data_IF_487415202422
#
_entry.id   IF_487415202422
#
_cell.length_a   1.000
_cell.length_b   1.000
_cell.length_c   1.000
_cell.angle_alpha   90.00
_cell.angle_beta   90.00
_cell.angle_gamma   90.00
#
_symmetry.space_group_name_H-M   'P 1'
#
loop_
_entity.id
_entity.type
_entity.pdbx_description
1 polymer ?
#
# COMPACT_ATOMS: atom_id res chain seq x y z
N UNK A 1 -20.29 21.06 26.55
CA UNK A 1 -20.25 19.15 27.00
C UNK A 1 -19.49 19.15 27.68
N UNK A 2 -19.50 19.19 29.19
CA UNK A 2 -19.02 18.16 29.98
C UNK A 2 -18.07 16.72 29.64
N UNK A 3 -16.99 16.25 30.03
CA UNK A 3 -16.66 14.85 29.34
C UNK A 3 -16.87 14.53 30.00
N UNK A 4 -17.22 12.95 29.69
CA UNK A 4 -17.76 11.56 30.82
C UNK A 4 -16.25 11.59 31.74
N UNK A 5 -15.32 11.46 31.63
CA UNK A 5 -14.65 11.42 32.63
C UNK A 5 -14.83 12.82 34.01
N UNK A 6 -15.03 13.66 33.02
CA UNK A 6 -15.56 15.30 34.13
C UNK A 6 -16.80 15.04 35.04
N UNK A 7 -17.65 13.85 34.37
CA UNK A 7 -19.43 13.65 34.90
C UNK A 7 -18.72 12.71 35.97
N UNK A 8 -17.70 11.70 35.60
CA UNK A 8 -17.82 10.18 36.56
C UNK A 8 -16.72 11.23 38.17
N UNK A 9 -15.93 11.94 37.47
CA UNK A 9 -15.04 12.61 38.49
C UNK A 9 -16.30 13.46 39.25
N UNK A 10 -17.37 14.10 39.00
CA UNK A 10 -17.60 15.17 39.90
C UNK A 10 -18.87 14.02 40.70
N UNK A 11 -19.41 12.77 40.29
CA UNK A 11 -20.25 12.14 40.99
C UNK A 11 -19.57 11.44 41.91
N UNK A 12 -17.99 10.96 41.90
CA UNK A 12 -17.81 10.10 42.68
C UNK A 12 -16.83 11.44 43.84
N UNK A 13 -16.77 12.73 43.18
CA UNK A 13 -16.03 13.55 44.40
C UNK A 13 -18.02 13.91 45.01
N UNK A 14 -19.04 14.42 44.77
CA UNK A 14 -20.28 14.57 45.25
C UNK A 14 -20.29 13.31 46.41
N UNK A 15 -20.35 11.84 46.33
CA UNK A 15 -20.34 10.76 46.83
C UNK A 15 -19.25 10.83 47.96
N UNK A 16 -18.34 11.28 47.72
CA UNK A 16 -17.39 10.82 48.90
C UNK A 16 -17.47 12.33 49.64
N UNK A 17 -17.89 13.57 49.48
CA UNK A 17 -18.42 14.18 50.31
C UNK A 17 -19.67 13.97 51.10
N UNK A 18 -20.53 13.22 50.29
CA UNK A 18 -21.88 12.86 50.99
C UNK A 18 -21.74 11.52 51.96
N UNK A 19 -20.41 10.90 51.59
CA UNK A 19 -20.11 9.49 52.50
C UNK A 19 -19.47 10.37 54.29
N UNK A 20 -18.67 11.73 54.10
CA UNK A 20 -17.89 12.45 54.62
C UNK A 20 -18.82 12.84 55.95
N UNK A 21 -20.36 13.80 55.56
CA UNK A 21 -21.33 13.97 55.72
C UNK A 21 -22.01 13.34 57.04
N UNK A 22 -22.55 12.05 55.87
CA UNK A 22 -23.48 10.74 56.58
C UNK A 22 -22.39 10.25 58.14
N UNK A 23 -20.88 9.93 57.76
CA UNK A 23 -20.18 10.00 59.23
C UNK A 23 -20.13 10.97 59.98
N UNK A 24 -19.98 12.12 59.87
CA UNK A 24 -19.62 13.53 60.67
C UNK A 24 -21.12 13.86 61.81
N UNK A 25 -22.46 13.81 60.74
CA UNK A 25 -23.88 13.53 61.27
C UNK A 25 -24.31 12.38 62.50
N UNK A 26 -23.53 11.05 61.86
CA UNK A 26 -23.96 9.17 62.68
C UNK A 26 -24.00 10.03 64.66
N UNK A 27 -22.72 10.11 64.76
CA UNK A 27 -22.99 10.55 66.36
C UNK A 27 -24.03 11.48 66.94
N UNK A 28 -24.40 12.76 66.05
CA UNK A 28 -25.83 13.71 66.55
C UNK A 28 -26.54 12.39 66.58
N UNK A 29 -27.31 11.28 65.64
CA UNK A 29 -28.49 10.74 65.26
C UNK A 29 -28.35 9.33 66.62
N UNK A 30 -27.21 9.12 66.97
CA UNK A 30 -26.93 8.18 68.06
C UNK A 30 -26.92 8.95 69.47
N UNK A 31 -26.91 10.27 69.93
CA UNK A 31 -26.82 10.77 71.08
C UNK A 31 -28.04 11.62 71.30
N UNK A 32 -29.26 11.69 70.54
CA UNK A 32 -30.24 11.82 70.51
C UNK A 32 -30.89 12.88 71.32
N UNK A 33 -30.49 14.30 70.65
CA UNK A 33 -31.13 15.19 70.50
C UNK A 33 -30.92 16.20 69.07
N UNK A 34 -32.00 17.66 69.25
CA UNK A 34 -31.71 18.35 68.13
C UNK A 34 -30.98 18.60 67.20
N UNK A 35 -30.03 19.24 66.46
CA UNK A 35 -28.84 19.32 65.61
C UNK A 35 -29.41 20.84 66.30
N UNK A 36 -27.93 21.48 65.98
CA UNK A 36 -28.18 22.91 66.62
C UNK A 36 -27.59 24.02 65.38
N UNK A 37 -28.55 24.86 64.87
CA UNK A 37 -28.56 25.75 64.13
C UNK A 37 -27.32 26.11 63.79
N UNK A 38 -26.56 26.52 64.62
CA UNK A 38 -24.96 27.05 64.19
C UNK A 38 -24.08 25.60 63.57
N UNK A 39 -24.28 24.54 64.06
CA UNK A 39 -23.95 23.40 63.70
C UNK A 39 -24.46 22.67 62.23
N UNK A 40 -25.45 23.09 61.70
CA UNK A 40 -25.95 22.65 60.43
C UNK A 40 -25.33 23.84 59.24
N UNK A 41 -25.67 25.24 59.54
CA UNK A 41 -24.62 25.97 58.96
C UNK A 41 -23.07 25.74 58.66
N UNK A 42 -22.19 25.33 59.75
CA UNK A 42 -21.24 25.03 59.68
C UNK A 42 -21.00 24.09 58.55
N UNK A 43 -21.70 23.22 58.95
CA UNK A 43 -21.60 21.49 57.92
C UNK A 43 -21.74 21.82 56.56
N UNK A 44 -23.67 23.02 56.30
CA UNK A 44 -23.62 22.81 54.60
C UNK A 44 -22.43 23.40 54.33
N UNK A 45 -21.93 25.13 54.92
CA UNK A 45 -20.83 25.72 54.42
C UNK A 45 -19.54 25.38 54.24
N UNK A 46 -19.15 24.18 55.06
CA UNK A 46 -17.91 23.38 54.91
C UNK A 46 -18.30 22.56 53.91
N UNK A 47 -19.31 21.65 53.36
CA UNK A 47 -19.59 20.52 52.55
C UNK A 47 -19.67 21.99 51.07
N UNK A 48 -19.77 22.83 50.64
CA UNK A 48 -19.62 23.76 49.76
C UNK A 48 -18.20 24.28 49.25
N UNK A 49 -17.59 24.63 50.54
CA UNK A 49 -15.75 24.82 50.15
C UNK A 49 -15.21 23.78 50.12
N UNK A 50 -15.85 22.50 50.17
CA UNK A 50 -14.96 21.16 50.13
C UNK A 50 -15.24 20.78 48.94
N UNK A 51 -16.68 20.37 48.10
CA UNK A 51 -17.02 20.67 46.92
C UNK A 51 -15.90 21.49 45.78
N UNK A 52 -16.03 22.69 46.32
CA UNK A 52 -15.19 23.73 45.26
C UNK A 52 -13.45 23.82 44.99
N UNK A 53 -13.35 22.86 46.55
CA UNK A 53 -11.86 22.96 46.40
C UNK A 53 -11.49 21.42 45.98
N UNK A 54 -12.54 20.39 45.93
CA UNK A 54 -12.08 19.40 45.08
C UNK A 54 -12.12 19.73 43.65
N UNK A 55 -13.30 20.65 43.04
CA UNK A 55 -13.08 20.75 41.97
C UNK A 55 -11.98 21.56 41.39
N UNK A 56 -11.35 22.42 42.28
CA UNK A 56 -9.72 22.88 41.77
C UNK A 56 -8.76 22.19 41.79
N UNK A 57 -8.76 21.35 42.91
CA UNK A 57 -8.22 19.94 42.97
C UNK A 57 -7.77 19.12 41.33
N UNK A 58 -9.41 18.68 41.45
CA UNK A 58 -9.27 18.54 39.65
C UNK A 58 -8.65 18.87 38.34
N UNK A 59 -8.86 19.52 38.50
CA UNK A 59 -8.48 20.91 37.58
C UNK A 59 -6.34 21.27 37.55
N UNK A 60 -6.14 21.26 38.87
CA UNK A 60 -4.62 21.14 39.30
C UNK A 60 -4.49 19.92 39.38
N UNK A 61 -4.69 18.72 39.20
CA UNK A 61 -4.51 17.26 38.54
C UNK A 61 -4.53 17.43 37.16
N UNK A 62 -5.36 17.70 36.13
CA UNK A 62 -5.66 17.77 35.12
C UNK A 62 -4.29 18.48 34.70
N UNK A 63 -4.27 19.44 35.00
CA UNK A 63 -2.92 20.13 34.75
C UNK A 63 -1.47 19.72 35.08
N UNK A 64 -1.40 19.09 35.69
CA UNK A 64 -0.04 18.55 36.26
C UNK A 64 0.04 17.11 35.58
N UNK A 65 -0.82 16.30 34.92
CA UNK A 65 -1.15 15.30 34.17
C UNK A 65 -0.44 15.02 33.51
N UNK A 66 0.40 16.30 32.82
CA UNK A 66 1.86 16.05 31.94
C UNK A 66 2.97 16.35 32.12
N UNK A 67 3.16 16.74 33.66
CA UNK A 67 4.62 16.22 34.23
C UNK A 67 5.25 14.74 34.57
N UNK A 68 6.08 14.83 34.69
CA UNK A 68 6.69 13.90 35.25
C UNK A 68 5.83 13.02 36.77
N UNK A 69 6.22 11.90 37.12
CA UNK A 69 5.55 11.33 38.12
C UNK A 69 5.53 11.81 39.54
N UNK A 70 6.99 12.13 39.55
CA UNK A 70 7.42 12.87 40.70
C UNK A 70 7.11 14.26 40.56
N UNK A 71 7.10 15.20 39.96
CA UNK A 71 6.67 16.54 40.10
C UNK A 71 4.93 16.27 39.95
N UNK A 72 4.27 16.09 39.63
CA UNK A 72 2.96 15.50 39.88
C UNK A 72 2.32 15.35 41.03
N UNK A 73 3.27 14.00 41.99
CA UNK A 73 3.02 13.40 43.19
C UNK A 73 2.97 14.97 44.39
N UNK A 74 4.42 15.33 44.23
CA UNK A 74 4.89 16.52 44.74
C UNK A 74 3.73 17.78 44.74
N UNK A 75 3.51 18.10 43.55
CA UNK A 75 2.41 19.17 43.20
C UNK A 75 0.76 18.79 43.71
N UNK A 76 0.62 17.44 43.84
CA UNK A 76 -0.78 17.50 44.24
C UNK A 76 -1.00 17.37 45.57
N UNK A 77 0.29 16.88 46.12
CA UNK A 77 1.01 16.71 47.93
C UNK A 77 0.32 18.10 48.13
N UNK A 78 1.67 18.85 47.83
CA UNK A 78 1.36 20.51 48.39
C UNK A 78 -0.06 20.80 48.36
N UNK A 79 -0.51 21.28 46.74
CA UNK A 79 -2.03 21.23 46.79
C UNK A 79 -2.98 20.97 48.04
N UNK A 80 -2.91 19.61 48.01
CA UNK A 80 -3.86 19.03 49.28
C UNK A 80 -3.70 19.95 50.31
N UNK A 81 -2.83 19.64 51.11
CA UNK A 81 -1.95 20.23 52.30
C UNK A 81 -2.17 21.76 52.35
N UNK A 82 -2.27 22.43 51.28
CA UNK A 82 -2.48 24.28 51.60
C UNK A 82 -4.04 24.32 51.30
N UNK A 83 -5.15 23.29 50.58
CA UNK A 83 -6.37 23.13 50.77
C UNK A 83 -6.89 22.94 52.16
N UNK A 84 -5.94 22.14 52.55
CA UNK A 84 -7.05 21.61 53.73
C UNK A 84 -6.62 21.92 54.69
N UNK A 85 -5.30 22.94 55.21
CA UNK A 85 -4.81 23.80 56.23
C UNK A 85 -5.94 25.04 55.84
N UNK A 86 -6.39 25.62 54.61
CA UNK A 86 -7.64 26.79 54.21
C UNK A 86 -8.59 26.58 54.51
N UNK A 87 -9.04 25.55 54.66
CA UNK A 87 -10.29 24.39 54.78
C UNK A 87 -10.28 24.51 56.17
N UNK A 88 -9.82 23.82 56.91
CA UNK A 88 -9.36 23.87 58.16
C UNK A 88 -9.79 25.17 59.32
N UNK A 89 -8.60 26.10 58.93
CA UNK A 89 -8.36 27.45 59.38
C UNK A 89 -10.40 28.05 59.09
N UNK A 90 -10.83 28.20 57.93
CA UNK A 90 -12.02 28.80 57.46
C UNK A 90 -13.13 27.71 58.32
N UNK A 91 -13.05 26.35 58.65
CA UNK A 91 -13.90 25.95 59.12
C UNK A 91 -13.92 26.30 60.86
N UNK A 92 -12.76 26.31 61.49
CA UNK A 92 -12.37 27.25 62.89
C UNK A 92 -13.00 28.07 63.33
N UNK A 93 -13.02 29.28 62.37
CA UNK A 93 -12.75 30.64 61.94
C UNK A 93 -14.42 30.67 62.32
N UNK A 94 -14.85 29.68 61.06
CA UNK A 94 -16.82 29.67 61.16
C UNK A 94 -17.22 29.09 62.60
N UNK A 95 -17.00 28.23 63.19
CA UNK A 95 -17.58 27.77 64.25
C UNK A 95 -17.11 28.69 65.49
N UNK A 96 -16.03 29.37 65.46
CA UNK A 96 -16.23 30.18 66.43
C UNK A 96 -17.09 31.64 66.33
N UNK A 97 -16.80 31.94 65.15
CA UNK A 97 -17.88 33.09 65.06
C UNK A 97 -19.23 32.66 65.11
N UNK A 98 -19.88 31.37 64.73
CA UNK A 98 -21.42 31.03 64.66
C UNK A 98 -21.79 30.36 66.63
N UNK A 99 -20.34 30.06 66.99
CA UNK A 99 -21.15 29.58 68.42
C UNK A 99 -20.97 31.15 69.40
N UNK A 100 -19.85 31.84 69.08
CA UNK A 100 -20.17 33.54 69.68
C UNK A 100 -21.68 34.14 69.33
N UNK A 101 -22.27 33.86 68.57
CA UNK A 101 -23.58 34.65 67.58
C UNK A 101 -24.65 33.75 68.22
N UNK A 102 -24.94 31.97 68.42
CA UNK A 102 -25.98 31.63 68.78
C UNK A 102 -25.64 31.09 70.50
N UNK A 103 -24.65 31.16 70.65
CA UNK A 103 -24.24 30.59 71.97
C UNK A 103 -23.28 31.46 72.97
N UNK A 104 -23.42 33.03 72.81
CA UNK A 104 -22.31 34.16 73.67
C UNK A 104 -21.89 33.62 75.01
N UNK A 105 -22.73 32.63 75.78
CA UNK A 105 -21.99 32.54 77.36
C UNK A 105 -21.15 30.94 77.30
N UNK A 106 -21.36 30.48 76.33
CA UNK A 106 -20.42 29.29 75.49
C UNK A 106 -18.69 29.33 76.16
N UNK A 107 -17.43 28.68 76.61
CA UNK A 107 -16.51 28.82 76.42
C UNK A 107 -15.73 29.14 74.67
N UNK A 108 -15.07 29.69 74.59
CA UNK A 108 -14.70 30.11 73.28
C UNK A 108 -13.37 29.40 72.83
N UNK A 109 -13.21 28.39 72.03
CA UNK A 109 -11.75 27.77 71.72
C UNK A 109 -10.82 28.94 71.07
N UNK A 110 -9.90 28.51 70.48
CA UNK A 110 -8.78 29.21 69.75
C UNK A 110 -9.41 28.37 68.02
N UNK A 111 -9.06 29.83 67.09
CA UNK A 111 -8.66 28.77 66.05
C UNK A 111 -8.29 28.15 65.73
N UNK A 112 -6.71 27.85 66.32
CA UNK A 112 -5.82 27.61 65.70
C UNK A 112 -5.84 25.94 66.69
N UNK A 113 -6.50 25.60 67.31
CA UNK A 113 -6.74 24.58 68.22
C UNK A 113 -8.11 23.83 67.46
N UNK A 114 -8.52 24.59 67.08
CA UNK A 114 -10.06 23.57 66.14
C UNK A 114 -9.39 23.78 64.86
N UNK A 115 -9.04 23.84 63.97
CA UNK A 115 -7.77 23.91 62.58
C UNK A 115 -7.16 22.66 63.18
N UNK A 116 -6.21 22.71 64.19
CA UNK A 116 -5.18 21.42 64.39
C UNK A 116 -6.62 19.73 64.05
N UNK A 117 -7.61 19.98 64.74
CA UNK A 117 -8.22 19.03 65.05
C UNK A 117 -9.15 18.33 63.46
N UNK A 118 -9.10 19.36 62.82
CA UNK A 118 -9.91 19.17 61.25
C UNK A 118 -9.04 18.65 60.43
N UNK A 119 -7.58 19.28 60.70
CA UNK A 119 -6.82 19.26 59.50
C UNK A 119 -6.44 18.32 59.09
N UNK A 120 -6.24 16.70 60.32
CA UNK A 120 -6.14 15.68 59.44
C UNK A 120 -7.28 15.00 58.43
N UNK A 121 -8.09 15.23 58.68
CA UNK A 121 -9.11 14.64 58.17
C UNK A 121 -9.31 15.61 56.85
N UNK A 122 -9.34 16.49 56.49
CA UNK A 122 -9.28 17.10 55.25
C UNK A 122 -8.56 17.03 54.42
N UNK A 123 -7.53 16.95 54.83
CA UNK A 123 -6.19 16.63 54.37
C UNK A 123 -6.50 14.83 53.43
N UNK A 124 -6.78 13.76 54.57
CA UNK A 124 -6.99 12.80 53.95
C UNK A 124 -8.07 12.53 53.44
N UNK A 125 -9.26 13.21 53.30
CA UNK A 125 -10.39 13.49 52.40
C UNK A 125 -10.00 14.12 51.15
N UNK A 126 -9.26 15.22 50.78
CA UNK A 126 -8.53 15.65 49.94
C UNK A 126 -7.50 14.80 49.23
N UNK A 127 -6.67 14.58 49.52
CA UNK A 127 -5.66 13.47 49.18
C UNK A 127 -6.39 12.37 48.76
N UNK A 128 -7.59 11.78 49.24
CA UNK A 128 -8.26 10.55 48.32
C UNK A 128 -8.92 10.86 47.23
N UNK A 129 -9.67 12.12 47.42
CA UNK A 129 -9.63 13.07 46.18
C UNK A 129 -8.66 12.71 45.03
N UNK A 130 -7.68 13.58 44.87
CA UNK A 130 -6.90 13.35 44.30
C UNK A 130 -5.53 12.42 43.58
N UNK A 131 -6.02 11.10 44.67
CA UNK A 131 -5.54 10.14 44.19
C UNK A 131 -6.66 9.56 43.02
N UNK A 132 -7.95 9.74 43.55
CA UNK A 132 -8.55 9.04 42.35
C UNK A 132 -9.29 10.29 41.15
N UNK A 133 -9.07 11.09 41.28
CA UNK A 133 -8.77 12.05 39.96
C UNK A 133 -7.30 11.32 39.64
N UNK A 134 -6.11 11.08 39.85
CA UNK A 134 -4.92 11.02 39.17
C UNK A 134 -5.63 9.43 38.96
N UNK A 135 -5.78 8.84 38.93
CA UNK A 135 -6.37 7.77 38.42
C UNK A 135 -7.75 7.56 37.09
N UNK A 136 -8.63 8.52 37.32
CA UNK A 136 -9.34 8.93 36.38
C UNK A 136 -8.86 9.44 34.68
N UNK A 137 -8.01 10.08 35.33
CA UNK A 137 -7.29 10.98 34.04
C UNK A 137 -6.02 9.97 33.45
N UNK A 138 -5.33 9.36 34.41
CA UNK A 138 -4.74 7.49 33.75
C UNK A 138 -5.12 7.06 32.79
N UNK A 139 -6.65 6.26 32.97
CA UNK A 139 -7.34 5.30 32.57
C UNK A 139 -8.12 6.28 31.22
N UNK A 140 -8.21 7.12 31.72
CA UNK A 140 -8.67 8.04 30.15
C UNK A 140 -7.49 8.38 29.26
N UNK A 141 -6.31 7.87 29.40
CA UNK A 141 -5.27 8.76 28.60
C UNK A 141 -4.66 6.80 28.13
N UNK A 142 -5.23 6.20 28.93
CA UNK A 142 -4.70 5.12 28.53
C UNK A 142 -5.46 4.52 27.57
N UNK A 143 -6.80 4.43 27.34
CA UNK A 143 -8.01 4.40 26.50
C UNK A 143 -8.03 5.01 24.95
N UNK A 144 -7.57 6.88 25.17
CA UNK A 144 -7.23 7.23 24.24
C UNK A 144 -5.80 6.81 23.38
N UNK A 145 -4.88 6.27 24.12
CA UNK A 145 -3.55 5.77 23.10
C UNK A 145 -4.13 4.39 22.87
N UNK A 146 -4.99 3.66 23.35
CA UNK A 146 -5.36 2.24 22.78
C UNK A 146 -6.17 1.94 21.33
N UNK A 147 -6.98 3.18 21.66
CA UNK A 147 -7.99 3.60 20.34
C UNK A 147 -7.42 4.34 19.46
N UNK A 148 -6.10 5.37 19.55
CA UNK A 148 -5.06 5.31 18.62
C UNK A 148 -4.33 4.46 17.63
N UNK A 149 -3.80 3.29 18.50
CA UNK A 149 -2.95 2.39 18.38
C UNK A 149 -3.91 0.90 17.38
N UNK A 150 -5.37 0.86 18.08
CA UNK A 150 -6.32 0.12 17.06
C UNK A 150 -6.40 0.53 15.60
N UNK A 151 -6.39 1.87 15.73
CA UNK A 151 -7.09 2.54 14.31
C UNK A 151 -5.81 2.71 13.55
N UNK A 152 -4.31 2.82 14.30
CA UNK A 152 -3.67 2.86 13.38
C UNK A 152 -2.71 1.07 12.93
N UNK A 153 -3.47 0.28 13.43
CA UNK A 153 -3.29 -1.37 13.16
C UNK A 153 -4.30 -1.47 11.80
N UNK A 154 -5.37 -0.64 12.17
CA UNK A 154 -6.15 -1.41 11.15
C UNK A 154 -5.79 -1.06 9.89
N UNK A 155 -5.69 0.33 9.96
CA UNK A 155 -5.24 1.19 8.94
C UNK A 155 -3.93 0.41 7.65
N UNK A 156 -2.85 -0.14 9.13
CA UNK A 156 -1.66 -0.52 8.43
C UNK A 156 -1.53 -2.19 7.54
N UNK A 157 -3.07 -2.60 8.47
CA UNK A 157 -3.04 -4.39 8.01
C UNK A 157 -4.22 -3.88 6.60
N UNK A 158 -5.02 -3.25 6.17
CA UNK A 158 -5.64 -2.55 4.63
C UNK A 158 -4.84 -2.18 3.56
N UNK A 159 -3.76 -1.62 4.15
CA UNK A 159 -2.52 -1.17 3.51
C UNK A 159 -1.66 -2.39 3.28
N UNK A 160 -1.29 -3.48 3.84
CA UNK A 160 -0.58 -4.27 3.81
C UNK A 160 -1.55 -5.76 2.50
N UNK A 161 -2.50 -5.54 2.67
CA UNK A 161 -3.49 -6.67 2.01
C UNK A 161 -3.97 -5.88 0.99
N UNK A 162 -4.12 -4.49 0.30
CA UNK A 162 -4.14 -3.68 -0.81
C UNK A 162 -2.63 -3.93 -1.62
N UNK A 163 -1.43 -4.02 -1.28
CA UNK A 163 -0.27 -3.99 -1.58
C UNK A 163 -0.07 -5.44 -2.10
N UNK A 164 -0.29 -6.34 -1.38
CA UNK A 164 -0.63 -7.71 -1.60
C UNK A 164 -1.73 -8.23 -2.92
N UNK A 165 -2.68 -7.43 -2.75
CA UNK A 165 -3.43 -7.65 -4.13
C UNK A 165 -3.30 -6.80 -5.18
N UNK A 166 -2.46 -5.75 -5.42
CA UNK A 166 -1.76 -4.85 -6.57
C UNK A 166 -0.79 -5.92 -6.88
N UNK A 167 0.20 -6.73 -6.00
CA UNK A 167 1.15 -7.41 -6.59
C UNK A 167 0.66 -8.35 -7.21
N UNK A 168 -0.47 -9.22 -6.88
CA UNK A 168 -1.13 -10.83 -6.98
C UNK A 168 -1.36 -10.35 -8.58
N UNK A 169 -2.64 -8.92 -8.35
CA UNK A 169 -2.49 -8.39 -10.11
C UNK A 169 -1.74 -8.31 -10.86
N UNK A 170 -0.73 -7.66 -11.03
CA UNK A 170 0.31 -7.43 -11.68
C UNK A 170 1.24 -8.74 -12.27
N UNK A 171 1.32 -9.74 -11.61
CA UNK A 171 1.80 -10.82 -11.46
C UNK A 171 1.36 -11.82 -12.75
N UNK A 172 -0.59 -11.65 -12.19
CA UNK A 172 -1.71 -12.13 -13.02
C UNK A 172 -1.65 -11.38 -14.37
N UNK A 173 -1.69 -10.09 -14.48
CA UNK A 173 -1.46 -9.29 -15.74
C UNK A 173 0.16 -9.85 -16.50
N UNK A 174 1.17 -9.71 -15.96
CA UNK A 174 2.72 -10.27 -16.60
C UNK A 174 2.27 -11.92 -17.24
N UNK A 175 1.62 -12.89 -16.26
CA UNK A 175 1.49 -13.90 -16.65
C UNK A 175 0.89 -14.16 -17.91
N UNK A 176 -0.33 -13.52 -18.01
CA UNK A 176 -1.48 -12.90 -18.82
C UNK A 176 -0.60 -12.02 -20.49
N UNK A 177 0.11 -11.71 -20.46
CA UNK A 177 0.39 -10.90 -21.51
C UNK A 177 1.63 -11.80 -21.79
N UNK A 178 2.72 -12.95 -20.89
CA UNK A 178 3.24 -13.67 -21.63
C UNK A 178 2.30 -15.00 -22.20
N UNK A 179 1.39 -14.83 -21.82
CA UNK A 179 0.58 -16.07 -22.51
C UNK A 179 0.08 -15.77 -24.33
N UNK A 180 -0.23 -14.28 -24.32
CA UNK A 180 -0.39 -13.33 -25.32
C UNK A 180 0.79 -13.78 -26.26
N UNK A 181 1.77 -13.81 -25.93
CA UNK A 181 3.16 -13.36 -26.38
C UNK A 181 3.50 -15.01 -27.16
N UNK A 182 2.58 -15.87 -26.73
CA UNK A 182 2.52 -17.18 -27.63
C UNK A 182 1.24 -17.60 -28.79
N UNK A 183 1.31 -17.21 -29.82
CA UNK A 183 0.83 -17.39 -30.77
C UNK A 183 -0.46 -18.60 -30.51
N UNK A 184 -1.65 -18.41 -30.07
CA UNK A 184 -1.76 -19.72 -29.59
C UNK A 184 -2.61 -21.10 -30.87
N UNK A 185 -3.12 -20.09 -31.54
CA UNK A 185 -3.12 -20.69 -33.11
C UNK A 185 -1.85 -21.31 -34.09
N UNK A 186 -0.91 -21.05 -33.67
CA UNK A 186 0.42 -21.80 -34.00
C UNK A 186 0.95 -22.74 -33.73
N UNK A 187 0.61 -23.27 -32.14
CA UNK A 187 0.65 -23.95 -31.48
C UNK A 187 -0.14 -25.25 -31.57
N UNK A 188 -1.38 -24.89 -31.67
CA UNK A 188 -2.15 -25.81 -32.11
C UNK A 188 -2.16 -26.61 -33.77
N UNK A 189 -1.65 -25.50 -34.51
CA UNK A 189 -1.79 -25.99 -35.65
C UNK A 189 -0.61 -26.63 -35.95
N UNK A 190 0.42 -26.89 -35.41
CA UNK A 190 1.99 -27.27 -35.28
C UNK A 190 1.92 -28.80 -34.87
N UNK A 191 0.89 -28.96 -33.05
CA UNK A 191 0.55 -29.68 -32.63
C UNK A 191 -0.15 -30.90 -33.72
N UNK A 192 -1.26 -30.60 -34.46
CA UNK A 192 -2.21 -31.19 -35.55
C UNK A 192 -1.57 -31.28 -36.63
N UNK A 193 -0.48 -30.85 -36.78
CA UNK A 193 0.40 -31.20 -37.98
C UNK A 193 1.44 -32.30 -37.26
N UNK A 194 1.54 -32.54 -36.61
CA UNK A 194 2.57 -33.17 -35.95
C UNK A 194 1.46 -34.60 -35.36
N UNK A 195 0.33 -34.55 -35.35
CA UNK A 195 -0.49 -35.45 -34.61
C UNK A 195 -0.87 -36.21 -36.37
N UNK A 196 -1.34 -35.34 -36.98
CA UNK A 196 -1.07 -36.26 -38.68
C UNK A 196 0.10 -36.54 -39.40
N UNK A 197 1.38 -36.40 -38.98
CA UNK A 197 2.51 -37.24 -39.20
C UNK A 197 2.19 -38.08 -38.80
N UNK A 198 2.05 -38.61 -37.31
CA UNK A 198 2.30 -39.57 -36.50
C UNK A 198 1.39 -40.67 -37.40
N UNK A 199 -0.03 -39.81 -37.41
CA UNK A 199 -0.91 -41.39 -38.34
C UNK A 199 -1.02 -41.78 -39.38
N UNK A 200 0.31 -40.76 -40.49
CA UNK A 200 0.51 -41.48 -42.02
C UNK A 200 1.64 -41.62 -41.44
N UNK A 201 2.38 -42.25 -40.86
CA UNK A 201 3.84 -43.12 -40.38
C UNK A 201 4.83 -42.45 -40.91
N UNK A 202 5.13 -40.93 -40.93
CA UNK A 202 6.09 -40.08 -41.05
C UNK A 202 6.42 -39.81 -39.66
N UNK A 203 7.00 -40.64 -38.88
CA UNK A 203 7.58 -40.62 -37.87
C UNK A 203 8.66 -39.62 -37.57
N UNK A 204 9.89 -39.45 -38.29
CA UNK A 204 10.92 -39.38 -38.31
C UNK A 204 10.74 -37.73 -38.26
N UNK A 205 9.89 -37.41 -39.61
CA UNK A 205 9.67 -36.04 -39.71
C UNK A 205 8.71 -35.75 -38.33
N UNK A 206 8.04 -36.27 -37.74
CA UNK A 206 7.58 -35.69 -36.61
C UNK A 206 7.74 -35.78 -35.26
N UNK A 207 9.07 -36.50 -34.98
CA UNK A 207 10.13 -36.02 -34.48
C UNK A 207 11.07 -35.08 -34.63
N UNK A 208 11.52 -34.72 -35.37
CA UNK A 208 11.84 -33.52 -35.94
C UNK A 208 11.16 -32.22 -35.76
N UNK A 209 10.48 -32.01 -36.38
CA UNK A 209 9.16 -30.90 -35.74
C UNK A 209 8.78 -30.60 -34.18
N UNK A 210 8.46 -31.93 -33.77
CA UNK A 210 8.99 -32.01 -32.16
C UNK A 210 9.86 -31.33 -31.39
N UNK A 211 11.08 -31.43 -31.79
CA UNK A 211 12.30 -31.07 -31.63
C UNK A 211 12.30 -30.09 -31.25
N UNK A 212 12.31 -29.23 -33.15
CA UNK A 212 12.58 -27.54 -33.57
C UNK A 212 11.51 -26.86 -32.51
N UNK A 213 9.83 -27.51 -31.79
CA UNK A 213 8.99 -26.94 -31.32
C UNK A 213 9.89 -26.60 -30.00
N UNK A 214 10.07 -27.73 -29.24
CA UNK A 214 10.56 -27.83 -28.03
C UNK A 214 12.12 -26.64 -27.79
N UNK A 215 12.94 -26.53 -28.75
CA UNK A 215 13.52 -25.54 -28.81
C UNK A 215 13.24 -23.94 -28.98
N UNK A 216 12.24 -24.27 -29.73
CA UNK A 216 11.15 -22.63 -29.84
C UNK A 216 10.77 -22.46 -28.72
N UNK A 217 10.26 -23.48 -27.96
CA UNK A 217 9.69 -22.97 -26.77
C UNK A 217 10.61 -22.29 -25.79
N UNK A 218 11.70 -23.38 -25.87
CA UNK A 218 12.58 -23.24 -24.62
C UNK A 218 13.29 -22.12 -24.64
N UNK A 219 13.37 -21.33 -26.26
CA UNK A 219 14.08 -19.98 -26.39
C UNK A 219 13.09 -18.81 -25.77
N UNK A 220 12.08 -19.19 -26.60
CA UNK A 220 11.06 -18.03 -26.57
C UNK A 220 10.61 -17.96 -25.00
N UNK A 221 10.50 -18.79 -23.93
CA UNK A 221 10.78 -18.44 -22.93
C UNK A 221 11.30 -18.19 -21.90
N UNK A 222 12.42 -18.63 -22.63
CA UNK A 222 13.82 -18.24 -21.24
C UNK A 222 14.10 -16.33 -22.18
N UNK A 223 13.93 -15.96 -23.00
CA UNK A 223 13.93 -14.71 -23.25
C UNK A 223 13.14 -13.61 -22.79
N UNK A 224 13.98 -12.04 -22.38
CA UNK A 224 13.36 -11.42 -21.82
C UNK A 224 13.04 -10.23 -22.65
N UNK A 225 11.68 -9.69 -22.74
CA UNK A 225 10.99 -9.21 -23.72
C UNK A 225 12.23 -7.63 -24.19
N UNK A 226 12.37 -7.48 -22.76
CA UNK A 226 13.30 -5.88 -22.98
C UNK A 226 15.06 -5.90 -23.03
N UNK A 227 14.84 -7.31 -23.76
CA UNK A 227 16.36 -7.76 -23.28
C UNK A 227 16.81 -6.97 -25.05
N UNK A 228 18.29 -6.92 -25.06
CA UNK A 228 18.91 -6.66 -26.64
C UNK A 228 19.60 -7.67 -26.77
N UNK A 229 19.43 -8.68 -27.78
CA UNK A 229 20.31 -10.27 -27.78
C UNK A 229 21.36 -9.80 -29.33
N UNK A 230 21.71 -10.34 -30.06
CA UNK A 230 22.93 -10.54 -31.20
C UNK A 230 21.71 -10.95 -32.29
N UNK A 231 21.43 -10.20 -33.21
CA UNK A 231 21.00 -10.35 -34.63
C UNK A 231 20.86 -11.78 -34.90
N UNK A 232 22.49 -12.37 -35.05
CA UNK A 232 21.83 -13.88 -34.93
C UNK A 232 21.20 -14.69 -34.32
N UNK A 233 20.89 -14.57 -32.88
CA UNK A 233 20.04 -15.31 -31.85
C UNK A 233 18.74 -14.42 -32.41
N UNK A 234 18.08 -13.62 -33.05
CA UNK A 234 16.98 -13.17 -33.35
C UNK A 234 16.48 -13.88 -34.81
N UNK A 235 17.77 -13.64 -35.74
CA UNK A 235 17.75 -14.15 -37.01
C UNK A 235 17.38 -15.89 -36.83
N UNK A 236 17.89 -16.95 -36.11
CA UNK A 236 17.79 -18.01 -35.79
C UNK A 236 16.79 -18.53 -35.29
N UNK A 237 15.84 -17.82 -34.07
CA UNK A 237 14.96 -18.08 -34.06
C UNK A 237 13.88 -17.98 -34.79
N UNK A 238 14.16 -16.83 -36.11
CA UNK A 238 12.93 -16.88 -36.76
C UNK A 238 13.27 -17.91 -37.83
N UNK A 239 14.53 -18.42 -38.52
CA UNK A 239 14.64 -19.08 -38.99
C UNK A 239 13.88 -20.79 -38.20
N UNK A 240 14.23 -21.58 -37.51
CA UNK A 240 13.66 -22.18 -36.45
C UNK A 240 11.82 -22.19 -36.99
N UNK A 241 11.77 -20.74 -36.52
CA UNK A 241 9.62 -20.75 -36.69
C UNK A 241 9.36 -20.91 -37.97
N UNK A 242 9.72 -20.17 -39.14
CA UNK A 242 9.63 -20.25 -40.60
C UNK A 242 9.84 -21.52 -40.66
N UNK A 243 10.48 -22.30 -40.47
CA UNK A 243 10.67 -23.75 -40.68
C UNK A 243 9.53 -24.74 -40.39
N UNK A 244 9.56 -24.51 -39.26
CA UNK A 244 8.34 -25.08 -38.20
C UNK A 244 7.10 -25.05 -39.40
N UNK A 245 6.69 -24.14 -39.54
CA UNK A 245 5.36 -23.00 -40.40
C UNK A 245 5.60 -23.22 -41.64
N UNK A 246 7.33 -23.98 -42.54
CA UNK A 246 7.39 -24.61 -43.67
C UNK A 246 6.57 -25.78 -43.99
N UNK A 247 6.86 -26.44 -42.71
CA UNK A 247 6.56 -28.28 -42.82
C UNK A 247 4.72 -27.98 -42.57
N UNK A 248 4.06 -27.06 -42.10
CA UNK A 248 2.73 -26.82 -42.20
C UNK A 248 2.29 -26.72 -43.46
N UNK A 249 2.72 -25.57 -44.60
CA UNK A 249 2.48 -25.22 -45.72
C UNK A 249 3.09 -25.82 -46.85
N UNK A 250 3.99 -26.68 -46.38
CA UNK A 250 4.66 -27.37 -47.51
C UNK A 250 5.04 -26.89 -48.34
N UNK A 251 4.93 -27.03 -49.78
CA UNK A 251 5.66 -26.26 -50.82
C UNK A 251 5.18 -24.64 -51.28
N UNK A 252 4.51 -24.53 -50.57
CA UNK A 252 3.89 -22.96 -50.29
C UNK A 252 4.75 -22.02 -49.67
N UNK A 253 5.92 -22.28 -48.89
CA UNK A 253 6.65 -21.47 -48.03
C UNK A 253 7.93 -22.14 -48.30
N UNK A 254 9.06 -20.52 -48.58
CA UNK A 254 10.11 -20.64 -48.77
C UNK A 254 10.38 -19.15 -48.34
N UNK A 255 12.01 -19.42 -47.67
CA UNK A 255 12.56 -18.77 -46.66
C UNK A 255 13.69 -18.01 -47.05
N UNK A 256 14.27 -16.85 -47.39
CA UNK A 256 15.95 -16.74 -47.60
C UNK A 256 16.37 -15.37 -46.66
N UNK A 257 17.45 -15.85 -45.69
CA UNK A 257 17.81 -14.78 -45.01
C UNK A 257 19.78 -14.26 -45.65
N UNK A 258 19.50 -12.94 -45.58
CA UNK A 258 20.52 -12.64 -46.25
C UNK A 258 20.62 -11.64 -45.16
N UNK A 259 21.76 -12.12 -44.37
CA UNK A 259 22.41 -11.13 -43.31
C UNK A 259 24.38 -11.49 -43.37
N UNK A 260 25.14 -10.06 -43.89
CA UNK A 260 26.85 -10.09 -43.84
C UNK A 260 26.84 -9.98 -42.22
N UNK A 261 28.04 -11.26 -42.45
CA UNK A 261 28.33 -11.67 -41.23
C UNK A 261 28.90 -10.54 -40.44
N UNK A 262 29.43 -9.79 -40.79
CA UNK A 262 29.65 -8.08 -39.87
C UNK A 262 28.73 -7.62 -39.60
N UNK A 263 27.56 -7.75 -39.46
CA UNK A 263 25.96 -7.42 -38.83
C UNK A 263 25.71 -8.56 -37.77
N UNK A 264 26.16 -9.82 -38.03
CA UNK A 264 25.87 -11.21 -36.94
C UNK A 264 25.46 -10.73 -35.60
N UNK A 265 26.28 -9.44 -35.10
CA UNK A 265 26.95 -9.55 -33.70
C UNK A 265 25.89 -8.10 -33.52
N UNK A 266 25.50 -7.70 -34.37
CA UNK A 266 24.53 -6.46 -33.99
C UNK A 266 23.57 -6.82 -33.10
N UNK A 267 23.03 -5.63 -32.25
CA UNK A 267 22.25 -5.76 -30.74
C UNK A 267 21.21 -5.21 -31.22
N UNK A 268 19.59 -6.10 -30.94
CA UNK A 268 18.32 -5.43 -31.43
C UNK A 268 17.87 -6.36 -30.36
N UNK A 269 16.30 -5.46 -30.21
CA UNK A 269 15.74 -6.13 -29.64
C UNK A 269 14.81 -7.42 -29.56
N UNK A 270 15.16 -8.48 -28.48
CA UNK A 270 14.46 -9.62 -28.57
C UNK A 270 13.03 -9.42 -29.05
N UNK A 271 12.53 -10.84 -30.24
CA UNK A 271 11.42 -10.86 -30.47
C UNK A 271 10.98 -9.19 -31.53
N UNK A 272 12.05 -8.54 -32.18
CA UNK A 272 11.81 -7.50 -32.83
C UNK A 272 11.06 -8.24 -34.22
N UNK A 273 11.45 -9.27 -35.11
CA UNK A 273 11.85 -9.71 -36.69
C UNK A 273 9.94 -11.06 -36.49
N UNK A 274 9.84 -11.48 -35.19
CA UNK A 274 9.18 -12.63 -35.10
C UNK A 274 7.93 -12.31 -35.66
N UNK A 275 7.01 -10.62 -35.38
CA UNK A 275 6.10 -10.40 -35.32
C UNK A 275 5.54 -10.06 -37.29
N UNK A 276 6.88 -9.48 -37.68
CA UNK A 276 6.91 -8.93 -38.77
C UNK A 276 6.79 -10.53 -39.68
N UNK A 277 7.46 -11.60 -39.59
CA UNK A 277 7.45 -12.82 -39.89
C UNK A 277 5.93 -13.23 -40.06
N UNK A 278 5.34 -13.21 -38.71
CA UNK A 278 4.09 -13.70 -38.60
C UNK A 278 2.85 -13.14 -39.32
N UNK A 279 3.42 -11.42 -39.20
CA UNK A 279 2.77 -10.77 -40.61
C UNK A 279 2.69 -11.40 -42.04
N UNK A 280 3.89 -11.65 -42.52
CA UNK A 280 3.74 -12.05 -43.47
C UNK A 280 3.42 -13.47 -44.18
N UNK A 281 3.55 -14.43 -43.50
CA UNK A 281 2.84 -15.78 -43.15
C UNK A 281 1.21 -15.79 -43.40
N UNK A 282 0.93 -14.60 -41.89
CA UNK A 282 -0.69 -14.74 -41.64
C UNK A 282 -1.36 -13.86 -43.49
N UNK A 283 -0.53 -12.97 -44.18
CA UNK A 283 -1.43 -11.92 -45.15
C UNK A 283 -0.50 -12.23 -46.30
N UNK A 284 0.42 -12.67 -46.54
CA UNK A 284 0.93 -13.15 -47.93
C UNK A 284 0.80 -14.61 -47.93
N UNK A 285 1.20 -15.59 -46.83
CA UNK A 285 1.48 -17.02 -47.39
C UNK A 285 0.30 -17.58 -47.13
N UNK A 286 -0.45 -17.52 -46.26
CA UNK A 286 -1.77 -18.22 -46.18
C UNK A 286 -2.63 -17.61 -46.78
N UNK A 287 -2.91 -16.62 -47.02
CA UNK A 287 -4.47 -16.33 -48.48
C UNK A 287 -3.89 -16.79 -50.06
N UNK A 288 -2.65 -17.00 -50.13
CA UNK A 288 -1.88 -17.49 -51.46
C UNK A 288 -1.94 -18.71 -52.04
N UNK A 289 -2.03 -19.24 -53.06
CA UNK A 289 -2.18 -20.44 -53.61
C UNK A 289 -0.80 -21.16 -53.71
N UNK A 290 -0.32 -19.96 -54.94
CA UNK A 290 1.46 -20.54 -55.30
C UNK A 290 2.75 -19.88 -53.93
N UNK A 291 3.22 -21.19 -54.11
CA UNK A 291 4.46 -20.83 -53.58
C UNK A 291 5.10 -19.35 -53.09
N UNK A 292 5.03 -18.88 -52.02
CA UNK A 292 5.84 -17.60 -51.38
C UNK A 292 7.10 -17.31 -50.99
N UNK A 293 7.70 -17.02 -51.09
CA UNK A 293 9.19 -16.54 -50.55
C UNK A 293 9.23 -15.39 -49.52
N UNK A 294 9.49 -15.61 -48.24
CA UNK A 294 9.71 -14.67 -47.19
C UNK A 294 11.13 -14.38 -47.16
N UNK A 295 11.60 -12.72 -47.15
CA UNK A 295 13.03 -12.62 -47.36
C UNK A 295 13.46 -11.87 -46.45
N UNK A 296 13.97 -11.77 -45.78
CA UNK A 296 14.99 -10.84 -44.54
C UNK A 296 16.12 -10.58 -45.21
N UNK A 297 16.39 -8.93 -45.64
CA UNK A 297 17.38 -8.47 -46.05
C UNK A 297 18.20 -7.52 -44.68
N UNK A 298 19.49 -7.81 -44.50
CA UNK A 298 20.34 -6.69 -43.55
C UNK A 298 20.93 -5.98 -44.09
N UNK A 299 21.66 -4.97 -44.43
CA UNK A 299 22.37 -4.12 -44.59
C UNK A 299 22.63 -2.82 -43.43
N UNK A 300 23.59 -2.26 -43.30
CA UNK A 300 24.39 -1.28 -42.83
C UNK A 300 23.76 0.09 -44.21
N UNK A 301 23.14 1.05 -43.14
CA UNK A 301 22.25 2.36 -43.74
C UNK A 301 23.59 3.31 -43.44
N UNK A 302 22.95 4.23 -44.39
CA UNK A 302 24.32 5.52 -43.95
C UNK A 302 24.19 6.79 -42.05
N UNK A 303 24.77 6.72 -42.11
CA UNK A 303 24.68 7.18 -40.37
C UNK A 303 24.77 6.20 -39.44
N UNK A 304 25.43 4.98 -39.57
CA UNK A 304 25.80 3.74 -39.15
C UNK A 304 24.37 3.08 -38.38
N UNK A 305 23.47 3.28 -39.31
CA UNK A 305 21.85 2.50 -39.03
C UNK A 305 21.85 0.89 -39.50
N UNK A 306 21.17 0.35 -38.62
CA UNK A 306 21.13 -0.98 -39.21
C UNK A 306 19.84 -0.67 -39.89
N UNK A 307 19.65 -1.41 -40.82
CA UNK A 307 18.39 -1.51 -41.74
C UNK A 307 18.15 -3.14 -42.05
N UNK A 308 16.80 -3.29 -41.43
CA UNK A 308 16.31 -4.76 -41.49
C UNK A 308 14.81 -4.73 -42.17
N UNK A 309 15.15 -5.72 -43.62
CA UNK A 309 13.96 -5.56 -44.72
C UNK A 309 13.23 -6.47 -44.53
N UNK A 310 12.03 -7.25 -43.89
CA UNK A 310 10.95 -8.50 -43.88
C UNK A 310 10.37 -7.68 -45.65
N UNK A 311 10.84 -8.79 -46.20
CA UNK A 311 9.85 -8.96 -47.26
C UNK A 311 9.06 -10.21 -47.85
N UNK A 312 7.67 -9.95 -48.06
CA UNK A 312 6.92 -11.46 -48.90
C UNK A 312 6.87 -11.12 -50.35
N UNK A 313 6.55 -11.87 -51.13
CA UNK A 313 5.93 -12.31 -52.80
C UNK A 313 4.69 -12.21 -52.30
N UNK A 314 3.78 -12.56 -51.42
CA UNK A 314 2.89 -13.30 -51.40
C UNK A 314 1.97 -12.17 -51.49
N UNK A 315 0.21 -12.70 -52.24
CA UNK A 315 -0.71 -11.56 -52.33
C UNK A 315 -0.25 -10.65 -53.52
N UNK A 316 -1.62 -9.96 -53.89
CA UNK A 316 -1.44 -8.65 -54.99
C UNK A 316 -2.01 -7.27 -54.01
N UNK A 317 -1.74 -6.45 -54.89
CA UNK A 317 -2.09 -4.95 -53.91
C UNK A 317 -3.78 -4.96 -53.54
N UNK A 318 -4.70 -5.94 -53.58
CA UNK A 318 -6.13 -5.99 -53.91
C UNK A 318 -6.40 -7.24 -52.54
N UNK A 319 -5.74 -7.38 -52.10
CA UNK A 319 -5.71 -9.46 -51.21
C UNK A 319 -6.09 -8.95 -49.87
N UNK A 320 -5.96 -7.32 -49.33
CA UNK A 320 -5.69 -7.34 -47.79
C UNK A 320 -6.49 -6.21 -47.71
N UNK A 321 -8.10 -6.41 -47.40
CA UNK A 321 -8.33 -5.01 -46.77
C UNK A 321 -7.95 -4.01 -45.69
N UNK A 322 -7.51 -2.76 -46.25
CA UNK A 322 -7.26 -1.57 -45.07
C UNK A 322 -7.09 -1.81 -43.96
N UNK A 323 -8.62 -3.26 -43.13
CA UNK A 323 -9.42 -2.62 -41.73
C UNK A 323 -10.30 -4.02 -42.49
N UNK A 324 -9.32 -5.29 -41.66
CA UNK A 324 -9.25 -6.54 -41.05
C UNK A 324 -9.08 -6.10 -39.75
N UNK A 325 -9.85 -6.89 -38.83
CA UNK A 325 -9.38 -7.19 -37.50
C UNK A 325 -8.25 -7.63 -36.66
N UNK A 326 -7.36 -6.82 -36.21
CA UNK A 326 -6.04 -7.25 -36.17
C UNK A 326 -4.82 -7.26 -37.19
N UNK A 327 -5.24 -6.44 -37.84
CA UNK A 327 -4.21 -5.41 -39.10
C UNK A 327 -3.56 -4.75 -38.20
N UNK A 328 -2.31 -4.79 -37.52
CA UNK A 328 -1.33 -3.51 -37.44
C UNK A 328 -1.17 -3.70 -35.61
N UNK A 329 -1.95 -4.48 -35.39
CA UNK A 329 -1.14 -5.34 -33.51
C UNK A 329 0.23 -5.18 -33.62
N UNK A 330 0.37 -6.14 -34.66
CA UNK A 330 1.91 -6.89 -34.91
C UNK A 330 3.00 -5.70 -34.66
N UNK A 331 2.53 -4.88 -35.76
CA UNK A 331 3.67 -4.17 -36.39
C UNK A 331 3.50 -2.58 -35.25
N UNK A 332 2.84 -2.15 -34.37
CA UNK A 332 2.50 -1.57 -33.43
C UNK A 332 2.95 -1.77 -32.28
N UNK A 333 3.03 -2.99 -31.91
CA UNK A 333 3.89 -3.30 -30.79
C UNK A 333 5.49 -3.55 -31.27
N UNK A 334 5.81 -3.31 -32.16
CA UNK A 334 7.27 -3.34 -33.02
C UNK A 334 7.22 -2.02 -33.15
N UNK A 335 6.78 -1.14 -33.33
CA UNK A 335 7.08 0.16 -33.10
C UNK A 335 6.77 1.03 -31.68
N UNK A 336 5.96 0.68 -31.06
CA UNK A 336 6.39 0.51 -29.77
C UNK A 336 7.51 0.24 -28.87
N UNK A 337 7.82 -0.89 -29.07
CA UNK A 337 9.24 -1.69 -28.75
C UNK A 337 10.58 -0.90 -29.31
N UNK A 338 10.39 -0.47 -30.68
CA UNK A 338 11.50 0.33 -30.90
C UNK A 338 11.60 1.93 -30.41
N UNK A 339 10.57 2.37 -30.16
CA UNK A 339 10.36 3.78 -28.87
C UNK A 339 11.29 3.54 -27.51
N UNK A 340 10.32 2.71 -26.88
CA UNK A 340 10.62 2.10 -25.72
C UNK A 340 12.65 2.30 -25.71
N UNK A 341 12.92 1.58 -26.50
CA UNK A 341 14.51 1.44 -26.74
C UNK A 341 15.14 2.29 -27.11
N UNK A 342 15.07 2.78 -28.40
CA UNK A 342 15.85 4.10 -29.07
C UNK A 342 15.01 5.46 -29.39
N UNK A 343 14.43 5.13 -29.08
CA UNK A 343 13.43 7.07 -28.94
C UNK A 343 12.97 6.93 -30.40
N UNK A 344 13.38 8.49 -31.06
CA UNK A 344 13.01 8.22 -32.28
C UNK A 344 13.92 8.28 -33.36
N UNK A 345 15.03 7.83 -32.70
CA UNK A 345 16.07 6.99 -33.55
C UNK A 345 15.94 5.91 -34.08
N UNK A 346 14.92 5.27 -34.13
CA UNK A 346 14.46 4.07 -34.66
C UNK A 346 13.42 4.55 -35.51
N UNK A 347 12.99 3.90 -36.75
CA UNK A 347 11.71 4.25 -37.45
C UNK A 347 11.48 2.30 -37.85
N UNK A 348 10.30 2.32 -38.50
CA UNK A 348 9.46 1.29 -39.38
C UNK A 348 8.40 2.01 -40.38
N UNK A 349 8.68 1.59 -41.40
CA UNK A 349 8.18 1.74 -42.86
C UNK A 349 8.06 0.78 -43.79
N UNK A 350 6.40 0.78 -43.97
CA UNK A 350 6.14 -0.24 -44.82
C UNK A 350 5.61 0.18 -46.20
N UNK A 351 5.94 -0.60 -46.70
CA UNK A 351 6.18 -0.09 -48.48
C UNK A 351 5.23 -1.65 -49.20
N UNK A 352 4.05 -1.38 -50.49
CA UNK A 352 3.24 -2.50 -50.87
C UNK A 352 3.72 -2.41 -51.96
N UNK A 353 4.67 -2.99 -52.32
CA UNK A 353 5.36 -3.37 -53.62
C UNK A 353 3.94 -4.12 -54.80
N UNK A 354 4.08 -4.16 -55.84
CA UNK A 354 3.20 -4.69 -57.06
C UNK A 354 2.71 -5.99 -56.99
N UNK A 355 3.85 -6.82 -55.89
CA UNK A 355 3.76 -7.81 -55.30
C UNK A 355 4.43 -8.00 -54.48
N UNK A 356 3.21 -8.43 -53.17
CA UNK A 356 3.99 -8.63 -51.79
C UNK A 356 4.14 -7.35 -51.01
N UNK A 357 4.38 -7.47 -49.70
CA UNK A 357 4.50 -6.28 -48.87
C UNK A 357 5.85 -6.27 -48.21
N UNK A 358 6.39 -5.22 -47.86
CA UNK A 358 7.65 -4.91 -47.49
C UNK A 358 7.60 -4.23 -46.04
N UNK A 359 8.64 -4.75 -45.30
CA UNK A 359 8.73 -4.22 -43.64
C UNK A 359 9.95 -3.81 -43.86
N UNK A 360 10.27 -2.37 -43.45
CA UNK A 360 11.73 -1.99 -42.89
C UNK A 360 11.72 -1.66 -42.22
N UNK A 361 12.73 -2.31 -41.26
CA UNK A 361 12.75 -1.48 -39.72
C UNK A 361 14.39 -0.32 -39.90
N UNK A 362 14.83 0.45 -39.68
CA UNK A 362 15.95 0.96 -39.38
C UNK A 362 16.36 1.25 -37.27
N UNK A 363 16.94 0.92 -36.95
CA UNK A 363 18.21 1.40 -35.88
C UNK A 363 19.09 1.51 -35.84
N UNK A 364 19.53 2.62 -34.55
CA UNK A 364 21.10 2.59 -34.46
C UNK A 364 22.12 1.21 -34.45
N UNK A 365 23.10 1.65 -35.42
CA UNK A 365 24.05 0.15 -35.06
C UNK A 365 24.83 0.23 -33.69
N UNK A 366 24.01 -0.44 -32.90
CA UNK A 366 24.70 -0.61 -31.09
C UNK A 366 25.85 -1.68 -31.49
N UNK A 367 27.46 -1.43 -31.44
CA UNK A 367 28.10 -2.19 -31.79
C UNK A 367 28.99 -2.15 -29.93
N UNK A 368 28.46 -1.58 -28.76
CA UNK A 368 29.03 -1.29 -27.44
C UNK A 368 28.00 -1.89 -26.84
N UNK A 369 28.59 -2.83 -25.69
CA UNK A 369 27.34 -2.80 -24.59
C UNK A 369 26.96 -1.76 -23.86
N UNK A 370 25.56 -2.23 -23.72
CA UNK A 370 24.85 -0.61 -22.60
C UNK A 370 24.70 -1.65 -21.45
N UNK A 371 25.89 -0.63 -20.59
CA UNK A 371 25.71 -1.01 -19.22
C UNK A 371 24.88 -1.28 -18.94
N UNK A 372 24.09 -2.12 -17.75
CA UNK A 372 22.98 -2.61 -17.32
C UNK A 372 22.35 -1.06 -17.10
N UNK A 373 20.79 -1.36 -17.42
CA UNK A 373 19.74 -0.62 -16.37
C UNK A 373 19.23 -1.48 -15.83
N UNK A 374 20.38 -0.78 -14.63
CA UNK A 374 19.47 -0.87 -12.92
C UNK A 374 18.79 0.23 -12.90
N UNK A 375 17.50 -0.51 -12.44
CA UNK A 375 16.87 0.09 -11.35
C UNK A 375 16.93 1.54 -11.04
N UNK A 376 16.00 2.51 -11.08
CA UNK A 376 15.98 3.30 -10.41
C UNK A 376 14.07 3.80 -10.16
#
# INVERSE_FOLDING_TARGET
MISLVSRQAIALTAAMWTAALCLILLPLLVIGGPPRPAMLLNIGSTLIIGLAASALLYRIAGRLAARSAWLRGAGLAAAVLVLAGLIALADAAKDRALMAHFEPAAPSRPVLLGASGNLILFALLLGFTAALHLVLHGHAQLQARERELAVAREAAARAELAAAQAEAAATHARLAALRYQLNPHFLFNTLNAISSMVVTGRNDAAEGMLTKLSEFLRTTLAAHPDALIALQDELASVADYLEIERFRLRDRLDFEVDCPAYLADARVPSFLLQPLIENAIKHGVAPTSRAVTISVRVRRAVGDQLRIVVADDGGGPAAVPAAAPGFGIGLANVQERLRSVYGPAATIETTRPAIGFEVAVQLPLGTRHVPDLRVA
#
